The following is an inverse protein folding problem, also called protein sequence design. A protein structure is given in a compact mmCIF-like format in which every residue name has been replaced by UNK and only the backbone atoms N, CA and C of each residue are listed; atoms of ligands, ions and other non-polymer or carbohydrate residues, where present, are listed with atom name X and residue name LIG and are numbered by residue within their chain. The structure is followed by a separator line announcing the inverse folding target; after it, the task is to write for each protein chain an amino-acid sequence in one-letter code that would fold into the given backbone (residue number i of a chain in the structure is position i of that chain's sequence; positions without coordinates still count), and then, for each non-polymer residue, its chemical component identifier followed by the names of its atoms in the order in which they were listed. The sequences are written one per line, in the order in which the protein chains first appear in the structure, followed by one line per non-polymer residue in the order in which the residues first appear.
data_IF_573390101747
#
_entry.id   IF_573390101747
#
_cell.length_a   1.000
_cell.length_b   1.000
_cell.length_c   1.000
_cell.angle_alpha   90.00
_cell.angle_beta   90.00
_cell.angle_gamma   90.00
#
_symmetry.space_group_name_H-M   'P 1'
#
loop_
_entity.id
_entity.type
_entity.pdbx_description
1 polymer ?
#
# COMPACT_ATOMS: atom_id res chain seq x y z
N UNK A 1 -29.54 6.34 -14.67
CA UNK A 1 -28.32 7.00 -13.56
C UNK A 1 -28.68 7.69 -12.38
N UNK A 2 -28.73 7.02 -11.35
CA UNK A 2 -29.07 7.82 -10.21
C UNK A 2 -27.96 9.00 -9.50
N UNK A 3 -28.36 9.89 -9.80
CA UNK A 3 -27.68 11.39 -8.91
C UNK A 3 -27.97 11.09 -7.58
N UNK A 4 -26.88 11.23 -6.77
CA UNK A 4 -26.84 11.62 -5.41
C UNK A 4 -26.27 12.77 -4.85
N UNK A 5 -26.90 13.65 -4.54
CA UNK A 5 -26.51 14.43 -3.78
C UNK A 5 -26.13 14.60 -2.60
N UNK A 6 -24.61 14.71 -1.89
CA UNK A 6 -23.90 14.85 -1.04
C UNK A 6 -23.41 15.93 -0.73
N UNK A 7 -23.31 16.68 0.78
CA UNK A 7 -22.41 17.28 1.18
C UNK A 7 -21.32 17.21 1.81
N UNK A 8 -20.31 17.16 1.57
CA UNK A 8 -18.95 16.88 2.55
C UNK A 8 -18.77 18.19 2.81
N UNK A 9 -17.41 18.01 3.98
CA UNK A 9 -16.55 19.19 3.88
C UNK A 9 -15.39 18.84 3.49
N UNK A 10 -14.71 20.24 2.67
CA UNK A 10 -13.67 19.93 2.01
C UNK A 10 -12.40 21.20 2.63
N UNK A 11 -11.50 20.95 3.25
CA UNK A 11 -10.80 22.23 3.09
C UNK A 11 -10.32 23.12 2.42
N UNK A 12 -10.41 24.34 2.59
CA UNK A 12 -10.41 25.31 1.39
C UNK A 12 -9.24 25.03 0.47
N UNK A 13 -7.96 24.72 1.34
CA UNK A 13 -6.66 24.86 0.26
C UNK A 13 -6.78 23.14 -0.92
N UNK A 14 -7.84 22.69 -0.48
CA UNK A 14 -8.15 21.15 -1.27
C UNK A 14 -9.13 21.64 -2.37
N UNK A 15 -10.09 22.66 -1.72
CA UNK A 15 -10.80 22.99 -2.82
C UNK A 15 -10.69 23.75 -3.83
N UNK A 16 -9.18 24.60 -3.56
CA UNK A 16 -8.85 25.38 -4.59
C UNK A 16 -8.02 24.42 -6.06
N UNK A 17 -7.16 24.01 -4.95
CA UNK A 17 -6.20 23.26 -5.49
C UNK A 17 -6.78 22.14 -6.57
N UNK A 18 -8.46 21.73 -6.49
CA UNK A 18 -9.54 21.01 -6.99
C UNK A 18 -10.31 21.73 -8.36
N UNK A 19 -10.05 22.77 -7.88
CA UNK A 19 -10.92 23.97 -8.79
C UNK A 19 -9.77 24.14 -9.96
N UNK A 20 -8.83 24.56 -9.17
CA UNK A 20 -7.11 25.00 -10.64
C UNK A 20 -7.23 23.99 -11.68
N UNK A 21 -7.22 22.74 -10.72
CA UNK A 21 -6.91 21.42 -11.84
C UNK A 21 -8.13 20.99 -12.44
N UNK A 22 -9.38 21.55 -11.85
CA UNK A 22 -10.66 21.23 -13.11
C UNK A 22 -10.69 22.29 -14.27
N UNK A 23 -10.25 23.32 -13.96
CA UNK A 23 -10.24 24.36 -15.16
C UNK A 23 -9.24 24.65 -16.10
N UNK A 24 -7.86 23.82 -15.89
CA UNK A 24 -6.83 23.45 -16.50
C UNK A 24 -7.48 22.35 -17.84
N UNK A 25 -8.12 21.83 -17.09
CA UNK A 25 -8.98 20.71 -18.14
C UNK A 25 -10.16 20.69 -18.86
N UNK A 26 -10.60 21.86 -18.44
CA UNK A 26 -11.56 22.40 -18.81
C UNK A 26 -13.05 21.35 -18.28
N UNK A 27 -12.68 21.10 -17.03
CA UNK A 27 -14.17 20.05 -16.50
C UNK A 27 -14.42 20.73 -15.41
N UNK A 28 -15.72 19.76 -14.82
CA UNK A 28 -16.19 20.61 -13.58
C UNK A 28 -15.58 19.68 -12.50
N UNK A 29 -15.80 20.46 -11.69
CA UNK A 29 -14.95 20.06 -10.16
C UNK A 29 -15.21 18.72 -9.64
N UNK A 30 -17.08 18.73 -9.82
CA UNK A 30 -17.35 17.31 -9.67
C UNK A 30 -17.13 16.25 -10.24
N UNK A 31 -17.02 16.00 -11.70
CA UNK A 31 -15.92 15.34 -12.85
C UNK A 31 -15.14 15.23 -11.96
N UNK A 32 -14.35 15.65 -11.93
CA UNK A 32 -12.75 15.53 -11.26
C UNK A 32 -12.94 14.83 -10.19
N UNK A 33 -13.66 15.51 -8.95
CA UNK A 33 -13.58 14.57 -8.13
C UNK A 33 -14.27 13.46 -8.03
N UNK A 34 -15.12 13.23 -9.09
CA UNK A 34 -15.49 11.54 -9.19
C UNK A 34 -13.95 11.00 -10.14
N UNK A 35 -13.30 11.69 -11.06
CA UNK A 35 -12.55 10.89 -11.33
C UNK A 35 -11.25 10.51 -10.36
N UNK A 36 -11.33 11.20 -9.30
CA UNK A 36 -10.25 10.75 -8.31
C UNK A 36 -10.98 10.02 -7.38
N UNK A 37 -11.89 9.54 -6.84
CA UNK A 37 -12.67 8.54 -6.03
C UNK A 37 -12.64 7.53 -6.35
N UNK A 38 -12.74 7.23 -8.15
CA UNK A 38 -12.73 6.11 -9.25
C UNK A 38 -11.39 5.58 -9.13
N UNK A 39 -10.12 6.59 -9.41
CA UNK A 39 -8.71 5.97 -9.35
C UNK A 39 -8.50 5.19 -7.93
N UNK A 40 -9.12 6.14 -6.81
CA UNK A 40 -8.62 5.75 -5.01
C UNK A 40 -9.21 4.40 -5.15
N UNK A 41 -10.26 4.46 -5.43
CA UNK A 41 -11.51 3.14 -5.00
C UNK A 41 -10.13 1.51 -5.68
N UNK A 42 -9.98 1.93 -7.06
CA UNK A 42 -9.58 0.88 -7.93
C UNK A 42 -8.16 0.87 -7.20
N UNK A 43 -7.21 1.77 -6.71
CA UNK A 43 -6.18 1.78 -6.09
C UNK A 43 -6.30 0.67 -4.53
N UNK A 44 -7.20 1.23 -3.53
CA UNK A 44 -7.69 0.02 -2.90
C UNK A 44 -8.26 -1.34 -3.48
N UNK A 45 -8.43 -1.23 -3.98
CA UNK A 45 -9.14 -2.99 -4.53
C UNK A 45 -7.74 -3.60 -5.33
N UNK A 46 -7.03 -2.83 -5.93
CA UNK A 46 -5.92 -3.91 -6.28
C UNK A 46 -4.95 -3.81 -5.19
N UNK A 47 -4.69 -2.47 -4.29
CA UNK A 47 -4.09 -2.95 -3.29
C UNK A 47 -4.33 -4.10 -1.84
N UNK A 48 -5.76 -4.48 -1.90
CA UNK A 48 -6.71 -5.39 -1.11
C UNK A 48 -6.38 -6.57 -1.75
N UNK A 49 -6.24 -7.00 -3.44
CA UNK A 49 -5.25 -7.82 -3.96
C UNK A 49 -3.42 -8.12 -4.12
N UNK A 50 -3.02 -7.13 -3.69
CA UNK A 50 -1.63 -7.14 -3.43
C UNK A 50 -1.02 -7.67 -2.13
N UNK A 51 -1.97 -7.89 -1.16
CA UNK A 51 -1.36 -8.65 -0.26
C UNK A 51 -0.33 -10.19 -0.89
N UNK A 52 -0.66 -10.71 -1.96
CA UNK A 52 -0.25 -11.52 -2.51
C UNK A 52 0.94 -10.44 -3.84
N UNK A 53 0.49 -9.85 -3.89
CA UNK A 53 1.98 -8.46 -4.54
C UNK A 53 2.48 -8.03 -3.79
N UNK A 54 2.79 -7.88 -2.45
CA UNK A 54 4.09 -7.52 -1.62
C UNK A 54 5.11 -8.96 -1.41
N UNK A 55 4.54 -9.98 -1.42
CA UNK A 55 5.32 -11.15 -1.39
C UNK A 55 5.66 -11.63 -2.82
N UNK A 56 5.04 -11.29 -4.08
CA UNK A 56 5.62 -11.09 -5.39
C UNK A 56 7.17 -10.53 -5.71
N UNK A 57 6.82 -9.29 -5.23
CA UNK A 57 7.88 -8.13 -4.90
C UNK A 57 8.96 -8.57 -3.97
N UNK A 58 9.13 -9.23 -2.49
CA UNK A 58 9.45 -10.02 -1.90
C UNK A 58 10.81 -10.83 -2.95
N UNK A 59 9.68 -11.96 -3.21
CA UNK A 59 10.48 -12.90 -3.99
C UNK A 59 11.42 -12.64 -5.29
N UNK A 60 11.06 -11.44 -5.92
CA UNK A 60 11.76 -10.88 -7.25
C UNK A 60 12.74 -10.39 -6.47
N UNK A 61 13.10 -9.72 -5.34
CA UNK A 61 13.95 -8.77 -4.59
C UNK A 61 14.97 -10.29 -4.34
N UNK A 62 14.36 -11.26 -3.45
CA UNK A 62 15.33 -11.95 -2.99
C UNK A 62 15.80 -12.94 -4.48
N UNK A 63 15.51 -13.03 -5.43
CA UNK A 63 16.17 -13.70 -6.77
C UNK A 63 16.54 -12.63 -7.78
N UNK A 64 16.73 -11.14 -7.50
CA UNK A 64 17.81 -10.05 -7.80
C UNK A 64 19.09 -10.10 -6.93
N UNK A 65 18.86 -10.08 -5.42
CA UNK A 65 19.81 -10.12 -4.86
C UNK A 65 20.39 -12.00 -4.67
N UNK A 66 19.84 -12.71 -5.07
CA UNK A 66 21.06 -14.25 -5.24
C UNK A 66 20.44 -14.67 -3.56
N UNK A 67 19.45 -14.06 -2.81
CA UNK A 67 18.91 -15.39 -1.61
C UNK A 67 19.18 -16.25 -1.94
N UNK A 68 19.60 -17.18 -1.50
CA UNK A 68 19.72 -18.57 -1.38
C UNK A 68 19.26 -19.03 0.26
N UNK A 69 17.97 -18.88 0.23
CA UNK A 69 17.40 -19.33 1.46
C UNK A 69 17.35 -21.50 1.58
N UNK A 70 17.30 -21.53 2.78
CA UNK A 70 17.40 -22.90 2.90
C UNK A 70 16.60 -23.77 2.07
N UNK A 71 16.67 -24.81 1.56
CA UNK A 71 16.52 -25.51 0.10
C UNK A 71 14.96 -26.12 1.43
N UNK A 72 14.86 -26.03 2.91
CA UNK A 72 13.87 -27.05 3.64
C UNK A 72 13.15 -25.57 3.89
N UNK A 73 13.34 -24.66 3.90
CA UNK A 73 12.39 -22.87 4.35
C UNK A 73 10.78 -23.50 4.02
N UNK A 74 10.22 -23.85 2.83
CA UNK A 74 9.06 -24.06 3.21
C UNK A 74 8.59 -25.59 4.08
N UNK A 75 9.04 -26.70 4.43
CA UNK A 75 8.70 -27.44 5.82
C UNK A 75 9.15 -26.46 7.11
N UNK A 76 10.24 -26.14 6.99
CA UNK A 76 10.69 -25.47 8.40
C UNK A 76 10.40 -24.03 8.68
N UNK A 77 9.16 -23.48 8.08
CA UNK A 77 9.56 -21.84 7.95
C UNK A 77 9.08 -21.66 9.84
N UNK A 78 8.30 -22.37 10.58
CA UNK A 78 7.89 -21.89 11.73
C UNK A 78 9.36 -21.58 12.42
N UNK A 79 10.33 -22.59 12.67
CA UNK A 79 11.02 -23.09 13.03
C UNK A 79 12.40 -21.72 12.73
N UNK A 80 12.68 -21.40 11.29
CA UNK A 80 13.32 -20.33 11.44
C UNK A 80 12.31 -19.09 11.32
N UNK A 81 11.47 -19.00 11.71
CA UNK A 81 10.55 -17.63 12.48
C UNK A 81 11.45 -17.53 13.64
N UNK A 82 10.77 -18.43 14.39
CA UNK A 82 11.16 -18.56 16.04
C UNK A 82 12.47 -18.31 15.95
N UNK A 83 13.80 -18.70 15.43
CA UNK A 83 15.18 -18.38 15.60
C UNK A 83 15.23 -16.86 15.30
N UNK A 84 14.65 -16.82 14.51
CA UNK A 84 15.01 -15.23 14.31
C UNK A 84 14.10 -14.06 15.01
N UNK A 85 13.28 -14.37 15.50
CA UNK A 85 12.36 -13.65 16.85
C UNK A 85 13.15 -13.67 17.96
N UNK A 86 13.77 -15.03 18.43
CA UNK A 86 14.95 -14.90 19.15
C UNK A 86 15.95 -14.30 19.11
N UNK A 87 16.49 -14.41 17.97
CA UNK A 87 17.71 -13.41 17.34
C UNK A 87 17.70 -11.85 17.92
N UNK A 88 16.36 -11.65 17.21
CA UNK A 88 16.15 -10.20 17.57
C UNK A 88 15.63 -9.88 18.87
N UNK A 89 15.21 -10.75 19.71
CA UNK A 89 14.92 -10.63 21.09
C UNK A 89 16.19 -9.84 21.78
N UNK A 90 17.45 -11.31 21.60
CA UNK A 90 18.68 -11.16 22.23
C UNK A 90 19.06 -10.11 21.71
N UNK A 91 19.15 -9.21 20.26
CA UNK A 91 19.84 -8.27 19.71
C UNK A 91 19.39 -6.98 20.72
N UNK A 92 17.95 -7.21 20.94
CA UNK A 92 16.98 -5.84 21.65
C UNK A 92 17.91 -6.02 23.17
N UNK A 93 17.84 -7.10 23.20
CA UNK A 93 18.44 -7.13 24.99
C UNK A 93 19.77 -6.82 24.98
N UNK A 94 20.49 -6.58 24.16
CA UNK A 94 22.09 -7.08 24.27
C UNK A 94 22.73 -5.46 23.96
N UNK A 95 21.67 -4.57 23.41
CA UNK A 95 21.85 -3.29 22.83
C UNK A 95 20.99 -2.25 23.91
N UNK A 96 20.51 -2.55 25.15
CA UNK A 96 19.90 -2.35 26.30
C UNK A 96 21.14 -2.95 27.64
N UNK A 97 22.05 -3.04 27.77
CA UNK A 97 22.77 -3.49 28.23
C UNK A 97 24.06 -2.13 28.52
#
# INVERSE_FOLDING_TARGET
MTYVQRKFYFPEDLYIALSLQAKQEGLRIVDKLRTYTERGLRQDTQAKKSTSGGLAQLVQLGKTLKWKGPKDLARKHTKYAAEAAEADLQRIYDQYR
#
